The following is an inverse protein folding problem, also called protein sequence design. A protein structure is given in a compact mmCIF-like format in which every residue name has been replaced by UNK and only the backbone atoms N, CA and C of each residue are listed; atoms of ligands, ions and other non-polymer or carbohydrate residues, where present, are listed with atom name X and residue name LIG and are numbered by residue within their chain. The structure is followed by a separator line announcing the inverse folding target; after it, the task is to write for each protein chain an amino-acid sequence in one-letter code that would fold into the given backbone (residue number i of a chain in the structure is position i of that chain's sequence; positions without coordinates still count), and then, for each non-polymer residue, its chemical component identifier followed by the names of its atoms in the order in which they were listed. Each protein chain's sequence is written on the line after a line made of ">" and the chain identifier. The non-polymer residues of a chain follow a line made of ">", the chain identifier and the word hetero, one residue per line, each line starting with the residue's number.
data_IF_308281748976
#
_entry.id   IF_308281748976
#
_cell.length_a   1.000
_cell.length_b   1.000
_cell.length_c   1.000
_cell.angle_alpha   90.00
_cell.angle_beta   90.00
_cell.angle_gamma   90.00
#
_symmetry.space_group_name_H-M   'P 1'
#
loop_
_entity.id
_entity.type
_entity.pdbx_description
1 polymer ?
#
# COMPACT_ATOMS: atom_id res chain seq x y z
N UNK A 1 12.96 -15.48 -11.71
CA UNK A 1 12.96 -15.61 -9.87
C UNK A 1 12.76 -14.24 -9.80
N UNK A 2 11.73 -14.38 -8.30
CA UNK A 2 11.16 -13.56 -8.12
C UNK A 2 12.11 -12.73 -6.68
N UNK A 3 11.84 -11.23 -6.88
CA UNK A 3 12.74 -10.80 -5.75
C UNK A 3 12.75 -11.61 -4.25
N UNK A 4 11.43 -11.39 -3.97
CA UNK A 4 10.69 -12.22 -2.32
C UNK A 4 12.26 -13.38 -1.70
N UNK A 5 12.79 -14.12 -2.86
CA UNK A 5 13.23 -15.36 -2.39
C UNK A 5 14.59 -15.04 -2.41
N UNK A 6 15.50 -13.87 -2.44
CA UNK A 6 17.19 -13.77 -2.43
C UNK A 6 17.71 -12.19 -1.73
N UNK A 7 16.97 -11.32 -2.69
CA UNK A 7 17.03 -9.86 -2.40
C UNK A 7 16.08 -8.93 -3.40
N UNK A 8 15.26 -8.58 -2.39
CA UNK A 8 13.57 -8.03 -2.85
C UNK A 8 12.64 -7.29 -1.68
N UNK A 9 12.44 -5.87 -1.88
CA UNK A 9 11.85 -5.61 -0.67
C UNK A 9 12.79 -4.86 0.31
N UNK A 10 12.57 -3.71 0.91
CA UNK A 10 12.91 -3.13 2.34
C UNK A 10 13.28 -4.47 3.40
N UNK A 11 14.21 -5.13 3.66
CA UNK A 11 14.49 -6.58 4.17
C UNK A 11 13.85 -6.48 5.85
N UNK A 12 13.09 -5.81 6.11
CA UNK A 12 11.73 -6.15 6.87
C UNK A 12 10.23 -6.65 6.52
N UNK A 13 9.62 -7.30 7.15
CA UNK A 13 8.48 -7.78 6.24
C UNK A 13 7.68 -6.60 5.63
N UNK A 14 7.71 -6.20 4.76
CA UNK A 14 7.40 -5.40 3.88
C UNK A 14 6.18 -6.48 3.09
N UNK A 15 5.34 -5.39 2.36
CA UNK A 15 4.45 -6.29 1.61
C UNK A 15 4.63 -5.97 0.02
N UNK A 16 5.53 -6.72 -0.19
CA UNK A 16 6.04 -6.01 -1.71
C UNK A 16 5.00 -7.07 -2.85
N UNK A 17 3.82 -6.67 -2.82
CA UNK A 17 2.80 -7.67 -3.80
C UNK A 17 3.43 -7.88 -5.41
N UNK A 18 3.97 -7.04 -6.11
CA UNK A 18 4.86 -7.70 -7.50
C UNK A 18 5.78 -8.14 -7.23
N UNK A 19 6.69 -8.63 -5.92
CA UNK A 19 7.71 -9.43 -6.14
C UNK A 19 7.83 -10.80 -5.59
N UNK A 20 6.23 -11.24 -4.82
CA UNK A 20 5.82 -12.09 -4.75
C UNK A 20 4.91 -12.75 -5.26
N UNK A 21 4.90 -14.42 -5.77
CA UNK A 21 4.47 -14.74 -6.12
C UNK A 21 2.82 -15.33 -5.36
N UNK A 22 2.72 -15.84 -4.38
CA UNK A 22 1.71 -15.95 -3.89
C UNK A 22 0.69 -14.80 -3.22
N UNK A 23 1.13 -13.76 -3.36
CA UNK A 23 0.94 -12.63 -2.87
C UNK A 23 0.07 -12.00 -4.22
N UNK A 24 1.14 -12.40 -5.65
CA UNK A 24 0.61 -12.20 -7.03
C UNK A 24 -1.12 -12.91 -6.80
N UNK A 25 -0.56 -13.81 -6.81
CA UNK A 25 -1.98 -14.75 -6.87
C UNK A 25 -3.22 -14.39 -6.37
N UNK A 26 -3.11 -14.21 -4.74
CA UNK A 26 -4.16 -13.63 -3.91
C UNK A 26 -4.39 -12.47 -4.17
N UNK A 27 -3.80 -11.64 -4.73
CA UNK A 27 -4.69 -10.50 -5.11
C UNK A 27 -5.22 -10.40 -6.35
N UNK A 28 -4.40 -11.19 -7.45
CA UNK A 28 -5.31 -11.54 -8.95
C UNK A 28 -6.61 -12.32 -8.64
N UNK A 29 -6.65 -13.41 -7.35
CA UNK A 29 -7.72 -13.56 -7.24
C UNK A 29 -8.54 -12.91 -6.27
N UNK A 30 -8.32 -11.65 -5.85
CA UNK A 30 -9.62 -10.78 -4.93
C UNK A 30 -9.05 -10.77 -3.36
N UNK A 31 -8.72 -12.37 -2.90
CA UNK A 31 -7.55 -12.34 -1.63
C UNK A 31 -7.18 -11.81 -0.87
N UNK A 32 -6.47 -10.87 -1.59
CA UNK A 32 -5.97 -10.00 -0.76
C UNK A 32 -6.18 -8.80 -1.23
N UNK A 33 -7.21 -7.56 -0.40
CA UNK A 33 -7.33 -6.77 -1.10
C UNK A 33 -6.47 -5.46 -0.36
N UNK A 34 -6.36 -4.03 -1.19
CA UNK A 34 -5.94 -3.36 -0.40
C UNK A 34 -5.87 -2.89 1.43
N UNK A 35 -7.47 -2.83 1.39
CA UNK A 35 -7.55 -2.85 2.38
C UNK A 35 -7.01 -3.83 3.73
N UNK A 36 -6.77 -5.05 3.13
CA UNK A 36 -6.60 -6.57 3.76
C UNK A 36 -4.88 -6.10 3.98
N UNK A 37 -4.24 -5.34 3.39
CA UNK A 37 -2.49 -5.15 3.27
C UNK A 37 -2.53 -4.39 4.59
N UNK A 38 -3.62 -3.22 4.14
CA UNK A 38 -3.38 -1.79 5.32
C UNK A 38 -3.66 -2.53 6.72
N UNK A 39 -4.89 -3.81 6.78
CA UNK A 39 -5.00 -3.65 7.69
C UNK A 39 -3.57 -4.84 8.57
N UNK A 40 -2.49 -5.58 7.52
CA UNK A 40 -1.92 -6.55 7.94
C UNK A 40 -0.28 -5.47 8.11
N UNK A 41 -0.56 -4.15 7.62
CA UNK A 41 0.78 -3.57 8.22
C UNK A 41 0.28 -2.88 9.95
N UNK A 42 -0.37 -3.08 10.52
CA UNK A 42 -1.11 -2.83 11.96
C UNK A 42 -0.10 -3.20 12.51
N UNK A 43 -0.03 -4.55 12.72
CA UNK A 43 0.95 -5.60 13.21
C UNK A 43 2.09 -5.72 13.02
N UNK A 44 2.21 -6.59 11.83
CA UNK A 44 4.08 -7.24 11.63
C UNK A 44 4.68 -6.42 10.11
N UNK A 45 3.99 -6.04 9.39
CA UNK A 45 4.35 -5.21 8.44
C UNK A 45 4.83 -3.93 8.38
N UNK A 46 5.95 -3.59 7.37
CA UNK A 46 6.57 -2.01 7.46
C UNK A 46 5.40 -1.14 6.92
N UNK A 47 5.01 -1.63 6.01
CA UNK A 47 3.79 -0.97 5.32
C UNK A 47 3.57 -1.46 4.01
N UNK A 48 3.07 -0.66 3.13
CA UNK A 48 2.31 -1.14 1.37
C UNK A 48 3.23 -0.60 0.53
N UNK A 49 3.63 -1.84 -0.31
CA UNK A 49 4.89 -1.72 -1.33
C UNK A 49 4.59 -2.59 -2.53
N UNK A 50 5.24 -1.96 -3.72
CA UNK A 50 5.03 -2.46 -4.65
C UNK A 50 3.70 -2.93 -5.27
N UNK A 51 2.38 -1.73 -4.69
CA UNK A 51 1.23 -1.68 -5.36
C UNK A 51 0.87 -1.16 -6.00
N UNK A 52 0.61 -2.07 -7.29
CA UNK A 52 0.29 -1.44 -9.19
C UNK A 52 -1.82 -0.61 -8.63
N UNK A 53 -1.66 0.27 -8.72
CA UNK A 53 -3.53 1.21 -8.62
C UNK A 53 -3.38 1.39 -10.32
N UNK A 54 -4.91 2.29 -10.62
CA UNK A 54 -5.46 2.56 -11.51
C UNK A 54 -4.96 3.67 -11.83
N UNK A 55 -4.28 4.16 -12.97
CA UNK A 55 -3.25 5.14 -13.53
C UNK A 55 -4.18 6.01 -13.54
N UNK A 56 -5.66 6.47 -13.27
CA UNK A 56 -6.43 7.51 -13.22
C UNK A 56 -6.88 8.01 -11.67
N UNK A 57 -5.60 7.10 -10.92
CA UNK A 57 -6.13 6.96 -9.53
C UNK A 57 -5.94 9.03 -8.68
N UNK A 58 -6.73 9.64 -8.39
CA UNK A 58 -6.22 10.99 -7.92
C UNK A 58 -5.11 11.17 -6.72
N UNK A 59 -4.51 12.14 -6.91
CA UNK A 59 -3.94 12.62 -5.83
C UNK A 59 -4.06 12.68 -4.86
N UNK A 60 -5.63 13.06 -4.11
CA UNK A 60 -6.41 13.03 -3.13
C UNK A 60 -6.77 11.73 -2.58
N UNK A 61 -6.38 10.74 -3.42
CA UNK A 61 -6.77 9.36 -3.12
C UNK A 61 -5.47 8.79 -2.77
N UNK A 62 -4.63 8.77 -3.56
CA UNK A 62 -3.11 8.08 -2.84
C UNK A 62 -2.43 8.81 -2.14
N UNK A 63 -3.21 10.34 -1.51
CA UNK A 63 -2.69 11.08 -0.36
C UNK A 63 -3.45 10.46 1.32
N UNK A 64 -4.82 9.75 0.20
CA UNK A 64 -5.64 9.36 1.77
C UNK A 64 -5.13 7.79 1.84
N UNK A 65 -4.24 6.99 0.80
CA UNK A 65 -3.88 5.80 1.23
C UNK A 65 -2.37 6.17 1.94
N UNK A 66 -1.90 7.21 1.69
CA UNK A 66 -0.50 7.87 2.36
C UNK A 66 -0.94 8.43 4.33
N UNK A 67 -2.02 9.10 4.29
CA UNK A 67 -2.75 9.46 5.97
C UNK A 67 -2.64 8.20 6.61
N UNK A 68 -3.28 7.06 5.78
CA UNK A 68 -3.65 5.87 7.01
C UNK A 68 -2.52 5.31 7.05
N UNK A 69 -1.74 4.81 6.28
CA UNK A 69 -0.33 4.64 6.78
C UNK A 69 0.31 5.26 7.67
N UNK A 70 0.54 6.31 7.52
CA UNK A 70 1.17 7.25 8.68
C UNK A 70 0.45 7.18 9.59
N UNK A 71 -1.18 7.21 9.66
CA UNK A 71 -1.82 6.94 11.08
C UNK A 71 -1.49 5.59 11.43
N UNK A 72 -1.62 4.70 10.99
CA UNK A 72 -0.89 3.70 11.44
C UNK A 72 0.28 3.56 12.33
N UNK A 73 0.99 4.14 11.58
CA UNK A 73 2.73 4.35 12.07
C UNK A 73 2.92 4.87 13.33
N UNK A 74 1.69 6.29 13.05
CA UNK A 74 2.35 7.04 14.26
C UNK A 74 1.52 6.85 15.51
N UNK A 75 0.18 6.03 15.51
CA UNK A 75 -0.63 5.64 16.34
C UNK A 75 0.05 4.44 16.99
N UNK A 76 0.76 3.45 16.21
CA UNK A 76 1.40 1.89 16.76
C UNK A 76 2.64 2.29 16.96
N UNK A 77 3.32 3.66 16.94
CA UNK A 77 4.74 3.49 17.21
C UNK A 77 5.89 2.75 16.59
N UNK A 78 5.40 2.76 14.84
CA UNK A 78 5.80 1.51 13.95
C UNK A 78 6.61 2.73 12.82
N UNK A 79 7.51 2.03 12.08
CA UNK A 79 7.47 2.95 11.13
C UNK A 79 6.69 2.25 9.87
N UNK A 80 6.34 3.21 9.15
CA UNK A 80 5.40 2.74 7.77
C UNK A 80 5.89 3.10 6.45
N UNK A 81 6.01 2.77 5.30
CA UNK A 81 5.88 3.86 4.46
C UNK A 81 4.92 3.29 3.18
N UNK A 82 4.95 3.61 2.23
CA UNK A 82 3.57 3.68 1.13
C UNK A 82 4.59 3.48 0.22
N UNK A 83 4.37 2.54 -1.33
CA UNK A 83 5.32 2.33 -2.28
C UNK A 83 3.89 1.73 -3.35
N UNK A 84 3.15 3.00 -3.29
CA UNK A 84 1.97 2.61 -4.91
C UNK A 84 2.35 3.13 -6.27
N UNK A 85 2.29 2.30 -6.98
CA UNK A 85 2.37 2.62 -8.61
C UNK A 85 1.21 2.95 -9.60
N UNK A 86 0.99 4.26 -9.79
CA UNK A 86 0.13 4.20 -10.41
C UNK A 86 0.09 3.60 -12.35
N UNK A 87 -0.48 2.90 -12.51
CA UNK A 87 -0.26 2.23 -13.58
C UNK A 87 -0.79 2.81 -14.89
N UNK A 88 0.06 3.97 -15.82
CA UNK A 88 -0.73 4.65 -16.52
C UNK A 88 -1.10 3.85 -17.53
N UNK A 89 -2.64 4.59 -17.82
CA UNK A 89 -3.77 3.85 -19.04
C UNK A 89 -4.31 2.36 -18.54
N UNK A 90 -4.10 2.11 -17.39
CA UNK A 90 -4.44 0.64 -16.70
C UNK A 90 -5.17 0.88 -15.78
N UNK A 91 -6.66 -0.05 -15.56
CA UNK A 91 -7.22 -0.35 -14.95
C UNK A 91 -7.06 -1.09 -13.67
N UNK A 92 -8.25 -1.15 -13.00
CA UNK A 92 -8.66 -2.29 -11.51
C UNK A 92 -8.68 -3.45 -12.53
N UNK A 93 -7.91 -4.80 -11.85
CA UNK A 93 -8.39 -6.13 -12.71
C UNK A 93 -6.45 -6.08 -14.24
N UNK A 94 -6.49 -5.25 -14.79
CA UNK A 94 -5.20 -5.42 -15.83
C UNK A 94 -3.98 -6.14 -14.77
N UNK A 95 -3.08 -6.09 -15.74
CA UNK A 95 -1.52 -6.39 -15.11
C UNK A 95 -0.82 -5.58 -15.38
N UNK A 96 0.39 -5.03 -14.57
CA UNK A 96 1.44 -3.95 -15.08
C UNK A 96 3.06 -5.20 -14.98
N UNK A 97 3.51 -5.26 -15.67
CA UNK A 97 4.73 -5.78 -15.89
C UNK A 97 5.68 -4.80 -15.58
N UNK A 98 6.70 -5.16 -14.51
CA UNK A 98 7.89 -4.15 -14.07
C UNK A 98 9.32 -5.08 -14.44
N UNK A 99 9.36 -6.46 -14.53
CA UNK A 99 10.75 -6.80 -14.86
C UNK A 99 11.50 -6.98 -14.13
N UNK A 100 12.30 -8.17 -14.40
CA UNK A 100 13.73 -8.74 -13.42
C UNK A 100 13.34 -8.44 -12.16
N UNK A 101 13.66 -8.21 -11.02
CA UNK A 101 13.74 -8.47 -10.14
C UNK A 101 12.31 -7.71 -9.37
N UNK A 102 11.87 -6.91 -10.17
CA UNK A 102 10.13 -6.35 -9.59
C UNK A 102 9.30 -7.25 -10.07
N UNK A 103 9.60 -7.80 -10.97
CA UNK A 103 8.20 -9.03 -11.03
C UNK A 103 6.62 -8.28 -12.22
N UNK A 104 5.85 -8.79 -11.60
CA UNK A 104 4.56 -8.61 -12.09
C UNK A 104 3.20 -8.19 -11.11
N UNK A 105 2.60 -7.71 -11.33
CA UNK A 105 1.47 -7.22 -10.22
C UNK A 105 -0.22 -6.94 -10.97
N UNK A 106 -1.02 -7.49 -11.02
CA UNK A 106 -2.53 -7.29 -10.83
C UNK A 106 -2.45 -5.64 -9.96
N UNK A 107 -3.49 -4.67 -11.18
CA UNK A 107 -3.81 -3.13 -10.67
C UNK A 107 -4.63 -3.80 -9.83
N UNK A 108 -4.44 -3.48 -8.47
CA UNK A 108 -5.49 -3.28 -7.32
C UNK A 108 -7.07 -2.17 -7.53
N UNK A 109 -8.02 -2.37 -7.55
CA UNK A 109 -8.53 -1.52 -6.82
C UNK A 109 -8.52 -0.30 -6.05
N UNK A 110 -8.78 1.04 -6.33
CA UNK A 110 -8.84 1.71 -4.86
C UNK A 110 -10.42 2.27 -4.96
N UNK A 111 -10.41 2.65 -3.75
CA UNK A 111 -12.07 3.17 -3.52
C UNK A 111 -11.87 4.67 -4.11
N UNK A 112 -13.73 4.45 -4.34
CA UNK A 112 -13.86 5.62 -5.09
C UNK A 112 -14.72 6.72 -5.06
N UNK A 113 -14.84 6.75 -3.73
CA UNK A 113 -15.28 7.56 -3.09
C UNK A 113 -14.35 8.89 -2.57
N UNK A 114 -14.59 9.65 -2.60
CA UNK A 114 -14.03 11.26 -2.44
C UNK A 114 -13.33 11.26 -0.95
N UNK A 115 -12.22 11.91 -1.25
CA UNK A 115 -11.89 12.36 0.01
C UNK A 115 -10.93 13.72 0.06
N UNK A 116 -10.87 14.49 -1.02
CA UNK A 116 -10.65 15.95 -1.64
C UNK A 116 -10.68 16.90 -0.28
N UNK A 117 -11.80 16.78 0.26
CA UNK A 117 -12.07 17.60 1.11
C UNK A 117 -10.93 17.56 2.72
N UNK A 118 -10.85 16.29 2.90
CA UNK A 118 -10.13 15.95 3.93
C UNK A 118 -8.73 15.85 3.78
N UNK A 119 -8.18 15.89 2.80
CA UNK A 119 -6.80 15.94 2.34
C UNK A 119 -6.74 17.73 2.01
N UNK A 120 -7.71 18.43 1.83
CA UNK A 120 -7.85 20.04 1.81
C UNK A 120 -7.64 20.65 3.11
N UNK A 121 -7.72 20.33 4.01
CA UNK A 121 -7.59 20.43 5.15
C UNK A 121 -6.29 20.94 5.49
N UNK A 122 -5.52 20.39 5.52
CA UNK A 122 -4.33 20.36 5.26
C UNK A 122 -3.67 20.35 6.99
N UNK A 123 -2.50 21.19 7.10
CA UNK A 123 -2.14 21.66 8.74
C UNK A 123 -1.13 20.54 9.14
N UNK A 124 -1.42 20.26 10.57
CA UNK A 124 -0.86 19.16 11.02
C UNK A 124 -1.95 18.29 11.90
N UNK A 125 -1.64 17.05 11.40
CA UNK A 125 -2.32 16.19 12.86
C UNK A 125 -1.53 15.66 14.08
N UNK A 126 -2.23 16.27 15.09
CA UNK A 126 -1.21 16.21 16.59
C UNK A 126 -0.72 14.75 17.20
N UNK A 127 -0.10 14.78 17.70
CA UNK A 127 0.56 13.45 18.45
C UNK A 127 -0.82 12.85 19.28
N UNK A 128 0.03 11.04 19.32
CA UNK A 128 -1.30 10.96 20.36
C UNK A 128 -0.83 10.89 21.31
N UNK A 129 -1.98 10.59 22.07
CA UNK A 129 -1.57 10.73 24.07
C UNK A 129 -1.34 9.40 24.36
N UNK A 130 -0.12 9.13 24.03
CA UNK A 130 0.76 7.42 24.80
C UNK A 130 0.75 7.55 26.66
N UNK A 131 -0.14 8.05 27.44
CA UNK A 131 -0.20 8.21 28.74
C UNK A 131 -1.42 7.39 28.64
N UNK A 132 -2.21 7.13 28.07
CA UNK A 132 -3.65 6.56 28.00
C UNK A 132 -3.41 4.87 27.75
N UNK A 133 -2.67 4.22 27.54
CA UNK A 133 -2.37 3.10 27.35
C UNK A 133 -2.77 2.28 28.05
N UNK A 134 -3.35 0.93 28.76
CA UNK A 134 -3.72 0.12 29.38
C UNK A 134 -2.46 -0.30 30.07
#
# INVERSE_FOLDING_TARGET
>A
VMASNHVGGLSGAFIPVSEDIGMIEAAACGALTLEKLEAMTCVCSVGLDMIAIPGDTSAAAISGIIADEAAIGMVNNKTTAVRVIPAAGKKAGDTVEFGGLLGFAPVMPVNTYHNDDFIARGGRIPAPLHSLRN
#
